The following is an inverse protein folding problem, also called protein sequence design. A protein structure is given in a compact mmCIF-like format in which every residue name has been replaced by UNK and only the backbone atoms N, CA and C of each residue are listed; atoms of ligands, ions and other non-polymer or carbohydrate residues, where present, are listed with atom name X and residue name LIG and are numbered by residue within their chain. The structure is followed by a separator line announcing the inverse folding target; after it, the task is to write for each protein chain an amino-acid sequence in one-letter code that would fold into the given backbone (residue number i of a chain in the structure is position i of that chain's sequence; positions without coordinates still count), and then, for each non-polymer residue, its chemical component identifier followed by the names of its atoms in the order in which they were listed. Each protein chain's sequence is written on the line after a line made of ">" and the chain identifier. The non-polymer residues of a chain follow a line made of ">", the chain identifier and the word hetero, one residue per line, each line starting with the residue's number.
data_IF_325919573760
#
_entry.id   IF_325919573760
#
_cell.length_a   1.000
_cell.length_b   1.000
_cell.length_c   1.000
_cell.angle_alpha   90.00
_cell.angle_beta   90.00
_cell.angle_gamma   90.00
#
_symmetry.space_group_name_H-M   'P 1'
#
loop_
_entity.id
_entity.type
_entity.pdbx_description
1 polymer ?
#
# COMPACT_ATOMS: atom_id res chain seq x y z
N UNK A 1 -34.57 30.92 -27.77
CA UNK A 1 -35.02 29.30 -26.98
C UNK A 1 -32.99 28.89 -27.24
N UNK A 2 -32.51 29.77 -28.08
CA UNK A 2 -31.12 29.61 -28.65
C UNK A 2 -30.05 30.27 -27.74
N UNK A 3 -30.09 31.19 -26.71
CA UNK A 3 -29.17 31.68 -26.14
C UNK A 3 -28.92 31.12 -24.69
N UNK A 4 -29.62 30.05 -24.70
CA UNK A 4 -29.23 29.62 -23.28
C UNK A 4 -28.67 28.45 -23.26
N UNK A 5 -27.93 27.55 -24.69
CA UNK A 5 -27.77 26.71 -25.15
C UNK A 5 -26.05 27.29 -25.25
N UNK A 6 -25.24 28.36 -25.57
CA UNK A 6 -24.21 28.70 -25.50
C UNK A 6 -23.44 29.06 -24.25
N UNK A 7 -24.25 28.85 -23.09
CA UNK A 7 -23.40 29.07 -22.21
C UNK A 7 -23.07 28.22 -21.06
N UNK A 8 -23.99 26.64 -21.77
CA UNK A 8 -23.31 25.29 -20.99
C UNK A 8 -22.16 24.90 -21.52
N UNK A 9 -21.65 25.18 -22.92
CA UNK A 9 -20.20 25.03 -23.85
C UNK A 9 -19.21 25.30 -23.49
N UNK A 10 -18.94 26.75 -22.56
CA UNK A 10 -17.95 27.28 -22.61
C UNK A 10 -17.23 27.18 -20.80
N UNK A 11 -18.22 26.66 -20.02
CA UNK A 11 -17.60 26.15 -19.08
C UNK A 11 -17.31 24.90 -18.67
N UNK A 12 -17.87 23.91 -19.79
CA UNK A 12 -17.09 22.07 -19.92
C UNK A 12 -15.49 22.50 -20.72
N UNK A 13 -15.02 23.22 -21.19
CA UNK A 13 -13.86 23.74 -22.10
C UNK A 13 -12.59 24.07 -21.25
N UNK A 14 -12.59 24.80 -20.13
CA UNK A 14 -12.42 25.20 -19.06
C UNK A 14 -11.85 24.35 -17.96
N UNK A 15 -12.66 23.75 -17.64
CA UNK A 15 -12.29 22.95 -16.58
C UNK A 15 -11.58 21.63 -16.96
N UNK A 16 -11.96 21.40 -18.00
CA UNK A 16 -10.89 20.20 -18.80
C UNK A 16 -9.43 20.41 -18.93
N UNK A 17 -9.61 21.68 -19.52
CA UNK A 17 -8.29 22.72 -19.87
C UNK A 17 -7.24 22.73 -18.51
N UNK A 18 -8.03 22.75 -17.29
CA UNK A 18 -7.41 23.16 -16.15
C UNK A 18 -7.05 22.08 -15.58
N UNK A 19 -8.17 21.30 -15.83
CA UNK A 19 -7.33 19.78 -15.17
C UNK A 19 -6.37 19.00 -16.19
N UNK A 20 -6.36 19.23 -17.44
CA UNK A 20 -5.14 18.38 -18.14
C UNK A 20 -4.08 19.29 -17.86
N UNK A 21 -4.45 20.83 -17.43
CA UNK A 21 -3.20 21.39 -17.32
C UNK A 21 -2.43 21.40 -15.85
N UNK A 22 -2.93 20.73 -15.11
CA UNK A 22 -2.63 19.98 -14.00
C UNK A 22 -1.69 18.96 -14.07
N UNK A 23 -2.59 17.83 -14.51
CA UNK A 23 -1.95 16.69 -14.72
C UNK A 23 -0.84 16.57 -15.64
N UNK A 24 -0.35 17.44 -16.88
CA UNK A 24 0.67 17.62 -17.35
C UNK A 24 1.84 18.29 -16.45
N UNK A 25 1.69 19.55 -15.56
CA UNK A 25 2.45 19.97 -15.07
C UNK A 25 2.80 18.91 -13.70
N UNK A 26 1.81 18.15 -13.22
CA UNK A 26 2.44 16.49 -12.53
C UNK A 26 3.54 15.95 -13.12
N UNK A 27 3.62 15.65 -14.31
CA UNK A 27 4.12 14.53 -15.07
C UNK A 27 5.60 15.17 -15.06
N UNK A 28 5.09 16.60 -15.77
CA UNK A 28 6.49 17.18 -15.50
C UNK A 28 7.60 17.56 -14.21
N UNK A 29 6.66 17.44 -12.99
CA UNK A 29 7.01 17.75 -11.89
C UNK A 29 8.07 17.05 -11.04
N UNK A 30 7.07 15.90 -12.02
CA UNK A 30 7.75 14.20 -11.21
C UNK A 30 8.99 13.92 -11.84
N UNK A 31 9.06 13.68 -13.72
CA UNK A 31 10.10 14.09 -14.28
C UNK A 31 11.46 14.93 -13.93
N UNK A 32 11.08 15.92 -13.30
CA UNK A 32 11.99 16.62 -12.76
C UNK A 32 12.50 16.43 -11.79
N UNK A 33 12.25 15.64 -10.48
CA UNK A 33 12.37 15.37 -9.13
C UNK A 33 12.98 13.77 -9.33
N UNK A 34 12.47 13.04 -10.37
CA UNK A 34 12.96 11.88 -10.49
C UNK A 34 14.26 12.06 -11.27
N UNK A 35 14.80 13.08 -12.30
CA UNK A 35 16.16 13.65 -12.76
C UNK A 35 16.83 14.28 -11.43
N UNK A 36 16.61 15.18 -10.62
CA UNK A 36 17.39 15.87 -9.74
C UNK A 36 17.57 14.65 -8.56
N UNK A 37 17.01 13.67 -8.28
CA UNK A 37 16.80 12.53 -7.14
C UNK A 37 18.59 11.77 -8.12
N UNK A 38 18.39 11.65 -9.54
CA UNK A 38 19.37 11.08 -10.13
C UNK A 38 20.52 11.46 -10.08
N UNK A 39 21.23 12.79 -10.08
CA UNK A 39 22.13 13.63 -10.06
C UNK A 39 22.73 13.94 -9.02
N UNK A 40 22.18 13.42 -8.06
CA UNK A 40 22.49 13.00 -6.63
C UNK A 40 23.22 12.10 -6.03
N UNK A 41 22.22 10.76 -7.09
CA UNK A 41 23.09 9.74 -6.46
C UNK A 41 24.65 9.78 -7.71
N UNK A 42 25.03 10.31 -8.20
CA UNK A 42 25.90 9.94 -9.32
C UNK A 42 27.28 10.91 -8.43
N UNK A 43 27.30 11.81 -7.49
CA UNK A 43 28.36 12.01 -6.22
C UNK A 43 28.65 11.11 -5.32
N UNK A 44 28.65 10.40 -4.89
CA UNK A 44 28.73 9.68 -3.90
C UNK A 44 29.74 8.44 -4.71
N UNK A 45 30.33 8.30 -5.32
CA UNK A 45 31.49 7.69 -6.22
C UNK A 45 32.49 7.80 -5.93
N UNK A 46 33.12 7.63 -4.76
CA UNK A 46 35.03 7.30 -5.17
C UNK A 46 35.57 7.71 -3.62
N UNK A 47 35.28 6.58 -3.09
CA UNK A 47 36.60 6.11 -2.09
C UNK A 47 36.58 4.15 -2.07
N UNK A 48 37.58 4.15 -2.84
CA UNK A 48 38.29 2.86 -2.61
C UNK A 48 39.07 2.55 -1.01
N UNK A 49 38.08 1.93 0.17
CA UNK A 49 38.60 1.58 0.90
C UNK A 49 39.07 0.09 0.54
N UNK A 50 40.00 -0.38 0.55
CA UNK A 50 41.00 -1.60 0.83
C UNK A 50 40.25 -2.09 1.59
N UNK A 51 39.33 -3.06 1.65
CA UNK A 51 38.63 -3.70 2.85
C UNK A 51 39.71 -5.14 3.04
N UNK A 52 40.48 -5.09 4.37
CA UNK A 52 40.64 -6.12 4.88
C UNK A 52 39.44 -7.38 4.81
N UNK A 53 39.14 -8.12 4.42
CA UNK A 53 38.51 -9.36 4.68
C UNK A 53 39.00 -10.12 6.67
N UNK A 54 38.39 -9.08 6.96
CA UNK A 54 38.08 -9.55 8.99
C UNK A 54 37.28 -10.87 8.31
N UNK A 55 37.56 -11.79 9.33
CA UNK A 55 37.01 -13.08 9.62
C UNK A 55 35.59 -12.63 9.92
N UNK A 56 34.77 -12.62 8.78
CA UNK A 56 32.90 -12.33 8.98
C UNK A 56 32.20 -14.05 9.53
N UNK A 57 32.59 -13.72 10.96
CA UNK A 57 31.55 -14.11 11.78
C UNK A 57 29.92 -13.80 11.28
N UNK A 58 29.59 -14.98 10.56
CA UNK A 58 28.16 -14.75 9.83
C UNK A 58 27.24 -15.22 11.21
N UNK A 59 26.52 -14.39 12.25
CA UNK A 59 25.52 -15.25 12.53
C UNK A 59 24.88 -15.67 12.12
N UNK A 60 24.77 -17.04 12.17
CA UNK A 60 23.26 -17.57 11.25
C UNK A 60 22.08 -17.17 11.53
N UNK A 61 20.97 -16.90 11.18
CA UNK A 61 19.51 -16.79 11.89
C UNK A 61 19.28 -17.89 12.31
N UNK A 62 18.63 -17.64 13.66
CA UNK A 62 18.33 -18.63 14.73
C UNK A 62 16.75 -18.22 14.84
N UNK A 63 15.97 -19.89 14.43
CA UNK A 63 15.34 -19.97 14.62
C UNK A 63 14.68 -21.15 16.01
N UNK A 64 14.04 -20.66 16.64
CA UNK A 64 13.56 -21.30 18.28
C UNK A 64 11.86 -21.47 18.50
N UNK A 65 11.63 -22.99 18.19
CA UNK A 65 10.51 -23.65 18.39
C UNK A 65 9.91 -22.59 19.94
N UNK A 66 8.71 -22.63 19.71
CA UNK A 66 8.67 -22.27 21.04
C UNK A 66 6.33 -23.23 21.07
N UNK A 67 5.90 -23.33 21.82
CA UNK A 67 4.82 -23.93 22.28
C UNK A 67 3.77 -23.62 21.27
N UNK A 68 3.57 -22.29 20.81
CA UNK A 68 2.95 -21.36 20.27
C UNK A 68 3.76 -20.61 18.90
N UNK A 69 4.25 -21.31 18.55
CA UNK A 69 4.67 -20.52 17.41
C UNK A 69 6.49 -20.54 17.45
N UNK A 70 7.17 -19.63 16.78
CA UNK A 70 8.75 -19.89 16.22
C UNK A 70 9.06 -18.39 17.00
N UNK A 71 10.45 -18.32 17.40
CA UNK A 71 11.13 -16.78 17.83
C UNK A 71 11.87 -16.72 16.56
N UNK A 72 12.10 -15.87 15.72
CA UNK A 72 13.61 -15.51 15.42
C UNK A 72 14.20 -14.41 15.29
N UNK A 73 15.57 -15.01 15.31
CA UNK A 73 16.36 -14.10 15.37
C UNK A 73 17.00 -13.64 13.63
N UNK A 74 16.93 -12.55 13.64
CA UNK A 74 17.56 -12.10 12.08
C UNK A 74 19.46 -11.70 12.12
N UNK A 75 19.70 -12.46 11.05
CA UNK A 75 20.80 -12.34 10.87
C UNK A 75 21.21 -10.84 10.34
N UNK A 76 22.76 -10.06 11.01
CA UNK A 76 22.86 -8.79 9.98
C UNK A 76 22.68 -9.07 8.63
N UNK A 77 23.11 -9.84 7.91
CA UNK A 77 22.98 -9.76 6.24
C UNK A 77 21.60 -9.93 5.80
N UNK A 78 20.62 -10.72 6.45
CA UNK A 78 19.55 -10.59 6.46
C UNK A 78 18.52 -8.89 6.90
N UNK A 79 19.19 -8.54 7.92
CA UNK A 79 18.92 -7.36 8.02
C UNK A 79 19.17 -5.98 6.88
N UNK A 80 20.47 -6.41 6.65
CA UNK A 80 21.36 -5.36 5.81
C UNK A 80 20.74 -5.29 3.92
N UNK A 81 20.39 -6.51 3.93
CA UNK A 81 19.63 -6.82 2.49
C UNK A 81 18.36 -6.35 2.26
N UNK A 82 17.57 -5.81 3.25
CA UNK A 82 16.44 -5.23 3.84
C UNK A 82 15.75 -4.34 3.64
N UNK A 83 15.14 -3.58 2.98
CA UNK A 83 14.76 -2.33 2.91
C UNK A 83 13.09 -1.66 4.20
N UNK A 84 12.68 -2.74 4.22
CA UNK A 84 11.14 -2.57 5.21
C UNK A 84 10.69 -3.58 5.87
N UNK A 85 9.88 -3.49 7.07
CA UNK A 85 9.28 -4.79 7.54
C UNK A 85 8.62 -5.41 6.53
N UNK A 86 8.18 -5.23 5.12
CA UNK A 86 7.74 -6.38 4.70
C UNK A 86 8.99 -7.49 3.90
N UNK A 87 9.78 -6.86 3.52
CA UNK A 87 10.73 -7.49 3.02
C UNK A 87 11.81 -8.23 3.76
N UNK A 88 11.40 -7.70 5.13
CA UNK A 88 11.83 -8.95 6.45
C UNK A 88 11.09 -10.03 6.12
N UNK A 89 10.24 -9.30 6.38
CA UNK A 89 9.06 -11.12 6.53
C UNK A 89 8.74 -11.66 5.58
N UNK A 90 8.93 -11.16 4.39
CA UNK A 90 8.85 -12.07 2.78
C UNK A 90 10.43 -13.15 3.20
N UNK A 91 11.77 -12.87 3.32
CA UNK A 91 12.61 -13.44 3.58
C UNK A 91 12.42 -14.26 4.46
N UNK A 92 11.65 -14.24 5.70
CA UNK A 92 11.58 -15.12 6.63
C UNK A 92 10.72 -15.97 6.05
N UNK A 93 9.65 -16.14 5.06
CA UNK A 93 9.52 -17.44 4.31
C UNK A 93 8.27 -18.26 5.75
N UNK A 94 7.31 -17.16 6.39
CA UNK A 94 6.61 -17.68 7.68
C UNK A 94 5.64 -18.85 6.99
N UNK A 95 5.59 -19.84 7.63
CA UNK A 95 4.66 -20.84 7.34
C UNK A 95 3.08 -20.24 7.09
N UNK A 96 2.34 -20.95 6.60
CA UNK A 96 1.06 -20.51 6.14
C UNK A 96 0.27 -18.65 5.89
N UNK A 97 1.56 -18.00 5.69
CA UNK A 97 1.56 -16.49 5.58
C UNK A 97 2.15 -15.97 4.25
N UNK A 98 1.29 -15.01 3.78
CA UNK A 98 1.49 -14.76 1.96
C UNK A 98 1.56 -13.23 2.58
N UNK A 99 2.86 -12.50 2.25
CA UNK A 99 3.45 -11.25 2.18
C UNK A 99 3.35 -11.18 0.69
N UNK A 100 3.02 -9.71 0.69
CA UNK A 100 2.93 -8.77 -0.66
C UNK A 100 3.48 -7.64 -0.10
N UNK A 101 5.15 -7.45 -0.79
CA UNK A 101 5.57 -6.11 -0.11
C UNK A 101 5.02 -4.93 -0.92
N UNK A 102 4.46 -5.27 -2.70
CA UNK A 102 4.20 -4.25 -3.57
C UNK A 102 2.81 -4.02 -3.28
N UNK A 103 1.97 -4.54 -2.61
CA UNK A 103 0.33 -4.56 -2.47
C UNK A 103 0.13 -4.08 -0.38
N UNK A 104 1.87 -3.99 -0.10
CA UNK A 104 1.87 -4.20 1.14
C UNK A 104 1.19 -5.00 2.02
N UNK A 105 0.34 -6.26 1.81
CA UNK A 105 -0.38 -7.18 2.35
C UNK A 105 0.44 -8.14 3.10
N UNK A 106 0.07 -8.41 4.41
CA UNK A 106 -0.08 -9.97 4.95
C UNK A 106 -1.61 -10.46 5.10
N UNK A 107 -1.27 -11.48 4.53
CA UNK A 107 -2.48 -12.42 4.44
C UNK A 107 -2.61 -14.07 4.57
N UNK A 108 -3.29 -14.82 5.11
CA UNK A 108 -2.99 -15.91 5.18
C UNK A 108 -3.56 -16.89 3.95
N UNK A 109 -2.58 -18.07 4.11
CA UNK A 109 -2.74 -19.38 2.25
C UNK A 109 -3.70 -19.82 3.17
N UNK A 110 -4.38 -20.61 3.91
CA UNK A 110 -5.31 -21.63 4.76
C UNK A 110 -6.54 -20.88 4.99
N UNK A 111 -6.77 -19.32 5.25
CA UNK A 111 -7.67 -18.79 5.13
C UNK A 111 -8.50 -19.04 6.46
N UNK A 112 -7.88 -19.30 7.52
CA UNK A 112 -8.24 -19.44 8.45
C UNK A 112 -8.88 -17.84 9.85
N UNK A 113 -8.07 -17.05 9.38
CA UNK A 113 -8.11 -15.54 9.76
C UNK A 113 -7.52 -14.89 9.22
N UNK A 114 -7.45 -13.91 10.39
CA UNK A 114 -6.46 -12.54 9.62
C UNK A 114 -5.41 -12.74 10.37
N UNK A 115 -4.34 -11.67 10.10
CA UNK A 115 -2.92 -11.86 10.40
C UNK A 115 -2.75 -10.13 11.17
N UNK A 116 -2.30 -10.30 12.29
CA UNK A 116 -2.22 -9.03 13.38
C UNK A 116 -0.87 -9.10 13.59
N UNK A 117 -0.08 -7.98 12.75
CA UNK A 117 0.71 -7.41 13.12
C UNK A 117 1.21 -6.48 13.82
N UNK A 118 1.86 -6.84 14.71
CA UNK A 118 2.34 -5.76 15.99
C UNK A 118 4.21 -5.21 16.05
N UNK A 119 4.83 -4.31 16.47
CA UNK A 119 5.82 -3.40 16.95
C UNK A 119 6.12 -3.46 18.31
N UNK A 120 6.61 -4.14 19.46
CA UNK A 120 7.18 -4.01 20.56
C UNK A 120 5.64 -4.44 21.46
N UNK A 121 4.45 -5.19 20.69
CA UNK A 121 3.20 -5.86 21.62
C UNK A 121 2.45 -4.48 20.78
N UNK A 122 2.46 -3.65 20.27
CA UNK A 122 1.24 -2.60 19.92
C UNK A 122 1.09 -3.43 18.62
N UNK A 123 -0.40 -3.12 18.42
CA UNK A 123 -0.90 -3.77 16.92
C UNK A 123 -0.69 -2.01 16.00
N UNK A 124 -0.11 -2.80 14.45
CA UNK A 124 0.06 -1.43 13.51
C UNK A 124 0.01 -1.55 12.24
N UNK A 125 -0.23 -0.59 11.67
CA UNK A 125 -0.50 -0.81 10.46
C UNK A 125 0.32 -1.13 9.28
N UNK A 126 -0.15 -1.23 7.92
CA UNK A 126 0.72 -1.29 6.75
C UNK A 126 1.83 -0.14 6.70
N UNK A 127 1.36 1.11 7.07
CA UNK A 127 1.96 2.71 6.83
C UNK A 127 3.33 1.81 8.02
N UNK A 128 3.00 1.70 9.36
CA UNK A 128 3.94 1.62 10.12
C UNK A 128 4.97 0.10 9.89
N UNK A 129 4.68 -0.76 9.30
CA UNK A 129 5.59 -1.73 8.53
C UNK A 129 6.35 -1.48 7.68
N UNK A 130 5.85 -0.88 6.57
CA UNK A 130 7.10 -0.07 5.58
C UNK A 130 7.68 1.29 6.09
N UNK A 131 7.70 1.96 7.29
CA UNK A 131 8.76 2.83 8.01
C UNK A 131 9.88 1.78 8.58
N UNK A 132 9.41 0.72 9.18
CA UNK A 132 9.97 -0.08 9.99
C UNK A 132 11.21 0.04 9.28
N UNK A 133 12.51 0.15 10.33
CA UNK A 133 13.98 -0.12 9.87
C UNK A 133 14.18 -1.72 10.34
N UNK A 134 14.64 -2.44 9.32
CA UNK A 134 15.14 -3.49 9.39
C UNK A 134 16.46 -3.89 10.48
N UNK A 135 17.29 -3.19 10.23
CA UNK A 135 18.39 -2.81 11.21
C UNK A 135 18.25 -2.84 13.15
N UNK A 136 17.33 -2.20 13.15
CA UNK A 136 16.46 -2.17 14.48
C UNK A 136 15.56 -3.30 15.04
N UNK A 137 15.38 -4.20 13.70
CA UNK A 137 14.81 -5.57 14.36
C UNK A 137 15.53 -6.40 15.39
N UNK A 138 15.57 -6.66 16.58
CA UNK A 138 16.00 -7.74 17.35
C UNK A 138 16.05 -8.73 17.23
N UNK A 139 14.34 -9.69 17.69
CA UNK A 139 13.78 -10.53 17.00
C UNK A 139 12.30 -10.66 16.54
N UNK A 140 11.67 -11.63 16.14
CA UNK A 140 10.24 -11.43 15.23
C UNK A 140 9.63 -12.47 16.52
N UNK A 141 8.60 -12.47 16.79
CA UNK A 141 7.54 -13.49 17.40
C UNK A 141 6.42 -13.57 16.50
N UNK A 142 6.48 -15.03 16.04
CA UNK A 142 5.68 -15.45 15.05
C UNK A 142 4.88 -16.69 15.99
N UNK A 143 3.08 -15.56 16.38
CA UNK A 143 2.45 -17.04 16.92
C UNK A 143 1.85 -17.62 16.54
N UNK A 144 1.13 -19.01 16.19
CA UNK A 144 0.49 -19.64 15.31
C UNK A 144 -0.81 -20.36 15.96
N UNK A 145 -0.58 -19.99 16.83
CA UNK A 145 -2.06 -20.11 18.13
C UNK A 145 -2.07 -19.28 19.36
N UNK A 146 -2.89 -18.02 18.86
CA UNK A 146 -2.45 -16.91 19.36
C UNK A 146 -3.53 -16.74 20.39
N UNK A 147 -4.85 -17.79 20.17
CA UNK A 147 -5.66 -17.17 21.09
C UNK A 147 -6.48 -16.16 21.16
N UNK A 148 -7.70 -16.59 22.32
CA UNK A 148 -8.49 -15.04 22.19
C UNK A 148 -8.17 -14.18 22.90
N UNK A 149 -6.82 -14.16 23.36
CA UNK A 149 -6.67 -12.64 23.89
C UNK A 149 -5.71 -11.75 22.97
N UNK A 150 -5.96 -12.38 21.83
CA UNK A 150 -5.51 -11.25 20.47
C UNK A 150 -6.71 -10.68 19.57
N UNK A 151 -7.92 -11.50 20.25
CA UNK A 151 -9.50 -10.97 19.37
C UNK A 151 -9.75 -12.16 18.71
N UNK A 152 -10.91 -12.08 18.34
CA UNK A 152 -11.77 -12.82 17.80
C UNK A 152 -10.90 -12.96 16.01
N UNK A 153 -10.86 -13.94 15.31
CA UNK A 153 -10.50 -14.20 13.88
C UNK A 153 -9.47 -13.80 13.61
N UNK A 154 -8.71 -13.70 14.77
CA UNK A 154 -7.10 -13.40 14.02
C UNK A 154 -6.57 -15.23 14.48
N UNK A 155 -6.10 -15.60 12.87
CA UNK A 155 -5.57 -16.39 13.18
C UNK A 155 -3.54 -16.27 13.17
N UNK A 156 -3.21 -15.52 13.09
CA UNK A 156 -1.81 -15.31 13.32
C UNK A 156 -1.66 -14.48 13.85
N UNK A 157 -0.46 -14.09 14.56
CA UNK A 157 0.26 -13.12 15.43
C UNK A 157 1.75 -12.25 14.88
N UNK A 158 2.40 -11.70 14.50
CA UNK A 158 3.47 -11.58 14.17
C UNK A 158 4.34 -10.59 14.75
N UNK A 159 5.03 -10.33 16.03
CA UNK A 159 4.93 -9.19 16.70
C UNK A 159 6.81 -9.08 16.62
N UNK A 160 6.84 -7.76 16.06
CA UNK A 160 8.52 -7.36 15.45
C UNK A 160 9.46 -6.72 17.13
N UNK A 161 10.19 -7.48 17.67
CA UNK A 161 10.66 -6.21 19.08
C UNK A 161 11.68 -5.90 18.06
N UNK A 162 11.49 -4.37 18.34
CA UNK A 162 13.01 -3.69 18.17
C UNK A 162 13.89 -2.89 19.23
N UNK A 163 15.07 -2.43 18.59
CA UNK A 163 15.87 -1.40 19.46
C UNK A 163 14.57 -0.43 19.12
N UNK A 164 14.83 0.60 20.53
CA UNK A 164 13.95 1.35 20.40
C UNK A 164 15.70 2.45 20.55
N UNK A 165 16.05 3.48 19.54
CA UNK A 165 16.47 4.24 19.51
C UNK A 165 16.02 5.52 20.51
N UNK A 166 17.08 6.09 20.83
CA UNK A 166 16.61 6.81 22.04
C UNK A 166 16.18 8.39 21.88
N UNK A 167 17.06 8.59 20.74
CA UNK A 167 16.56 9.63 20.07
C UNK A 167 16.83 9.66 18.45
N UNK A 168 16.33 10.19 17.61
CA UNK A 168 16.41 9.86 16.29
C UNK A 168 15.40 10.56 15.55
N UNK A 169 16.06 10.41 14.19
CA UNK A 169 14.67 10.58 12.99
C UNK A 169 14.56 10.06 12.12
N UNK A 170 14.02 9.37 11.36
CA UNK A 170 13.68 8.56 10.22
C UNK A 170 12.68 9.21 9.13
N UNK A 171 13.33 9.06 7.43
CA UNK A 171 12.63 9.51 6.36
C UNK A 171 12.70 8.80 5.55
N UNK A 172 11.81 8.27 4.67
CA UNK A 172 11.19 7.74 4.23
C UNK A 172 10.64 7.60 2.76
N UNK A 173 10.48 6.91 1.22
CA UNK A 173 9.38 7.24 0.62
C UNK A 173 9.55 5.70 -0.35
N UNK A 174 8.09 5.76 -0.59
CA UNK A 174 8.17 4.29 -1.14
C UNK A 174 7.06 4.88 -2.44
N UNK A 175 8.06 4.67 -3.99
CA UNK A 175 7.16 4.74 -5.07
C UNK A 175 6.98 3.58 -5.56
N UNK A 176 5.33 3.37 -6.47
CA UNK A 176 5.25 2.48 -7.21
C UNK A 176 4.48 2.91 -8.79
N UNK A 177 4.85 2.44 -9.48
CA UNK A 177 4.34 2.76 -10.73
C UNK A 177 3.90 2.01 -11.86
N UNK A 178 3.28 1.77 -12.36
CA UNK A 178 2.89 1.13 -13.23
C UNK A 178 3.61 1.81 -14.88
N UNK A 179 4.16 0.44 -15.46
CA UNK A 179 4.56 1.32 -16.50
C UNK A 179 3.82 1.20 -18.08
N UNK A 180 2.66 0.39 -17.79
CA UNK A 180 1.50 0.09 -18.99
C UNK A 180 0.29 0.73 -18.61
N UNK A 181 0.32 1.18 -17.71
CA UNK A 181 -0.79 1.64 -16.83
C UNK A 181 -1.01 2.83 -16.25
N UNK A 182 -1.63 3.54 -16.43
CA UNK A 182 -1.98 5.03 -15.42
C UNK A 182 -2.20 4.69 -14.27
N UNK A 183 -1.11 4.14 -13.63
CA UNK A 183 -1.55 3.56 -11.95
C UNK A 183 -0.27 3.56 -11.26
N UNK A 184 -0.57 5.00 -10.03
CA UNK A 184 0.76 4.47 -9.04
C UNK A 184 0.08 5.12 -7.53
N UNK A 185 0.76 4.34 -6.79
CA UNK A 185 1.09 4.42 -5.71
C UNK A 185 2.15 5.22 -4.73
N UNK A 186 2.23 6.26 -4.14
CA UNK A 186 3.21 7.02 -3.89
C UNK A 186 3.13 7.47 -2.03
N UNK A 187 4.41 7.20 -1.33
CA UNK A 187 3.95 7.47 0.13
C UNK A 187 5.38 7.75 0.84
N UNK A 188 5.11 8.60 1.52
CA UNK A 188 6.22 9.37 2.02
C UNK A 188 5.86 9.18 3.64
N UNK A 189 6.80 8.85 4.29
CA UNK A 189 7.15 8.50 5.71
C UNK A 189 7.88 9.53 6.56
N UNK A 190 7.63 9.93 8.10
CA UNK A 190 8.71 10.68 8.84
C UNK A 190 8.27 10.11 10.31
N UNK A 191 9.15 9.81 11.08
CA UNK A 191 9.30 8.89 12.30
C UNK A 191 10.66 10.10 12.99
N UNK A 192 10.04 10.40 14.06
CA UNK A 192 10.84 11.09 15.06
C UNK A 192 10.72 10.53 16.59
N UNK A 193 11.99 9.98 17.00
CA UNK A 193 11.81 9.46 18.76
C UNK A 193 12.86 10.66 19.24
N UNK A 194 12.19 10.72 20.80
CA UNK A 194 12.81 11.36 21.60
C UNK A 194 12.51 10.37 22.96
N UNK A 195 13.67 10.20 23.18
CA UNK A 195 13.84 9.16 24.64
C UNK A 195 12.52 8.42 24.72
N UNK A 196 10.92 8.84 25.46
CA UNK A 196 9.81 7.48 25.64
C UNK A 196 8.77 7.71 24.29
N UNK A 197 9.06 9.40 23.82
CA UNK A 197 8.13 9.54 22.51
C UNK A 197 8.19 9.53 21.31
N UNK A 198 7.59 9.35 20.47
CA UNK A 198 7.57 8.17 18.69
C UNK A 198 6.58 9.09 18.24
N UNK A 199 6.76 10.37 17.24
CA UNK A 199 5.90 10.43 16.70
C UNK A 199 5.67 10.44 14.86
N UNK A 200 4.77 9.86 14.63
CA UNK A 200 5.12 9.51 12.87
C UNK A 200 3.89 10.26 11.93
N UNK A 201 4.85 10.56 10.95
CA UNK A 201 3.79 10.81 9.61
C UNK A 201 3.80 10.24 8.59
N UNK A 202 2.56 9.57 8.27
CA UNK A 202 2.90 9.28 6.85
C UNK A 202 1.68 9.70 5.84
N UNK A 203 2.26 9.98 4.88
CA UNK A 203 0.98 10.33 3.54
C UNK A 203 1.53 9.21 2.35
N UNK A 204 -0.04 8.69 1.78
CA UNK A 204 -0.05 7.84 1.26
C UNK A 204 -0.80 8.98 -0.46
N UNK A 205 -0.02 8.67 -1.16
CA UNK A 205 -0.77 9.26 -2.59
C UNK A 205 -1.21 8.32 -3.67
N UNK A 206 -2.02 7.59 -3.99
CA UNK A 206 -2.31 6.60 -4.94
C UNK A 206 -3.43 7.49 -6.22
N UNK A 207 -3.17 7.07 -7.36
CA UNK A 207 -3.67 7.76 -8.64
C UNK A 207 -4.11 6.25 -9.37
N UNK A 208 -5.44 6.33 -10.16
CA UNK A 208 -5.41 5.59 -10.96
C UNK A 208 -6.19 6.02 -12.19
N UNK A 209 -5.82 5.28 -13.37
CA UNK A 209 -6.83 6.38 -14.47
C UNK A 209 -6.75 4.78 -15.92
N UNK A 210 -7.97 4.71 -15.94
CA UNK A 210 -8.32 3.49 -16.48
C UNK A 210 -9.43 3.83 -17.63
N UNK A 211 -8.75 3.65 -19.40
CA UNK A 211 -10.41 3.95 -20.50
C UNK A 211 -10.20 2.32 -20.99
N UNK A 212 -11.10 2.70 -21.34
CA UNK A 212 -11.48 1.12 -22.38
C UNK A 212 -11.13 -0.45 -21.59
N UNK A 213 -11.77 -0.69 -20.15
CA UNK A 213 -12.24 -1.41 -19.37
C UNK A 213 -13.15 -2.16 -20.58
N UNK A 214 -13.42 -3.52 -21.07
CA UNK A 214 -14.30 -4.05 -21.77
C UNK A 214 -15.03 -5.13 -20.99
N UNK A 215 -16.16 -5.22 -20.70
CA UNK A 215 -16.90 -6.35 -20.22
C UNK A 215 -18.10 -6.95 -21.14
N UNK A 216 -17.65 -8.05 -21.26
CA UNK A 216 -19.31 -8.76 -22.25
C UNK A 216 -19.97 -9.46 -21.46
N UNK A 217 -21.70 -8.99 -20.97
CA UNK A 217 -22.36 -9.81 -20.38
C UNK A 217 -23.20 -10.23 -21.00
N UNK A 218 -23.71 -11.72 -21.48
CA UNK A 218 -25.08 -12.06 -21.69
C UNK A 218 -25.81 -13.12 -20.84
N UNK A 219 -26.92 -12.11 -20.58
CA UNK A 219 -27.96 -13.25 -19.71
C UNK A 219 -28.94 -14.19 -20.02
N UNK A 220 -29.25 -14.87 -19.78
CA UNK A 220 -30.13 -15.87 -20.58
C UNK A 220 -31.40 -16.49 -19.21
N UNK A 221 -32.56 -15.95 -19.87
CA UNK A 221 -33.48 -15.64 -18.64
C UNK A 221 -34.73 -16.53 -19.31
N UNK A 222 -35.03 -17.78 -18.56
CA UNK A 222 -35.56 -19.05 -18.70
C UNK A 222 -37.38 -18.64 -18.31
N UNK A 223 -38.22 -18.59 -19.64
CA UNK A 223 -39.40 -17.96 -18.78
C UNK A 223 -40.41 -19.36 -18.98
N UNK A 224 -41.46 -19.49 -17.83
CA UNK A 224 -42.03 -20.22 -17.62
C UNK A 224 -43.12 -21.02 -19.05
N UNK A 225 -42.89 -20.27 -20.28
CA UNK A 225 -43.39 -20.48 -20.89
C UNK A 225 -42.56 -21.67 -22.53
N UNK A 226 -41.48 -21.91 -21.55
CA UNK A 226 -40.17 -22.51 -22.08
C UNK A 226 -39.45 -21.75 -23.45
N UNK A 227 -39.42 -20.38 -23.80
CA UNK A 227 -39.03 -19.65 -24.19
C UNK A 227 -37.71 -19.15 -23.54
N UNK A 228 -37.05 -18.06 -24.20
CA UNK A 228 -35.26 -17.72 -23.37
C UNK A 228 -35.34 -16.51 -23.90
N UNK A 229 -35.46 -15.98 -23.03
CA UNK A 229 -35.08 -14.17 -22.74
C UNK A 229 -33.68 -13.83 -23.00
N UNK A 230 -33.28 -13.24 -24.09
CA UNK A 230 -31.83 -12.63 -23.83
C UNK A 230 -31.46 -11.22 -23.76
N UNK A 231 -30.44 -11.05 -22.51
CA UNK A 231 -30.37 -9.51 -22.48
C UNK A 231 -28.69 -9.70 -22.15
N UNK A 232 -28.07 -8.98 -23.77
CA UNK A 232 -26.56 -9.05 -24.23
C UNK A 232 -26.58 -7.27 -23.59
N UNK A 233 -25.45 -7.34 -22.82
CA UNK A 233 -24.33 -6.09 -22.46
C UNK A 233 -23.74 -5.82 -22.53
N UNK A 234 -22.60 -5.03 -23.69
CA UNK A 234 -21.31 -4.67 -24.26
C UNK A 234 -20.61 -3.40 -24.09
N UNK A 235 -19.67 -3.39 -23.03
CA UNK A 235 -19.00 -2.23 -23.09
C UNK A 235 -18.68 -1.64 -23.87
N UNK A 236 -19.00 0.10 -24.62
CA UNK A 236 -18.92 0.38 -25.46
C UNK A 236 -17.56 1.09 -25.34
N UNK A 237 -17.77 2.16 -24.28
CA UNK A 237 -16.64 3.16 -23.53
C UNK A 237 -16.76 2.70 -22.34
N UNK A 238 -15.35 2.98 -21.37
CA UNK A 238 -15.37 3.26 -20.08
C UNK A 238 -14.27 4.15 -19.99
N UNK A 239 -14.53 4.81 -18.53
CA UNK A 239 -12.77 5.73 -18.05
C UNK A 239 -13.78 5.48 -16.65
N UNK A 240 -12.06 4.87 -15.71
CA UNK A 240 -12.30 5.05 -14.37
C UNK A 240 -11.33 5.79 -13.92
N UNK A 241 -11.57 6.72 -13.55
CA UNK A 241 -10.39 7.92 -12.73
C UNK A 241 -10.33 8.09 -11.07
N UNK A 242 -9.28 7.62 -10.61
CA UNK A 242 -9.65 8.34 -9.09
C UNK A 242 -8.14 8.50 -8.58
N UNK A 243 -7.95 9.38 -7.32
CA UNK A 243 -7.35 9.87 -6.84
C UNK A 243 -7.19 9.83 -5.07
N UNK A 244 -6.50 9.32 -4.70
CA UNK A 244 -6.80 8.71 -3.20
C UNK A 244 -5.77 9.56 -2.49
N UNK A 245 -5.78 10.14 -1.21
CA UNK A 245 -5.00 10.44 -0.13
C UNK A 245 -4.96 10.43 0.81
N UNK A 246 -4.22 9.35 1.87
CA UNK A 246 -4.26 9.20 3.02
C UNK A 246 -3.12 9.87 4.18
N UNK A 247 -3.54 10.54 4.99
CA UNK A 247 -2.62 11.01 6.11
C UNK A 247 -2.80 10.23 7.08
N UNK A 248 -2.09 9.89 7.94
CA UNK A 248 -1.77 9.68 9.17
C UNK A 248 -0.31 10.16 10.43
N UNK A 249 -1.17 10.49 10.79
CA UNK A 249 -0.40 11.15 12.58
C UNK A 249 -0.28 9.97 13.48
N UNK A 250 0.49 9.45 14.00
CA UNK A 250 0.77 8.70 15.63
C UNK A 250 1.55 8.90 16.29
N UNK A 251 1.17 9.45 17.31
CA UNK A 251 1.78 9.53 18.63
C UNK A 251 2.02 8.21 19.62
N UNK A 252 3.35 8.02 19.67
CA UNK A 252 3.09 6.66 20.73
C UNK A 252 4.16 7.47 22.02
N UNK A 253 3.57 7.16 22.97
CA UNK A 253 4.45 7.06 24.34
C UNK A 253 4.90 5.92 24.89
N UNK A 254 5.79 5.79 25.28
CA UNK A 254 5.95 4.29 25.88
C UNK A 254 7.17 3.99 26.93
N UNK A 255 7.34 3.80 28.15
CA UNK A 255 8.06 3.25 29.28
C UNK A 255 7.60 1.36 29.25
N UNK A 256 9.01 0.61 28.73
CA UNK A 256 8.97 -0.38 28.25
C UNK A 256 7.96 -1.31 29.57
N UNK A 257 7.98 -0.85 30.92
CA UNK A 257 7.91 -1.73 31.76
C UNK A 257 5.93 -1.34 32.94
N UNK A 258 5.85 0.02 31.98
CA UNK A 258 4.90 0.97 33.28
C UNK A 258 3.34 0.93 31.93
N UNK A 259 4.24 1.75 31.30
CA UNK A 259 2.95 2.13 30.40
C UNK A 259 2.78 2.12 29.39
N UNK A 260 1.80 2.03 28.43
CA UNK A 260 1.92 2.43 26.56
C UNK A 260 0.78 3.05 26.19
N UNK A 261 0.60 4.38 25.64
CA UNK A 261 -0.16 5.68 25.56
C UNK A 261 0.24 5.18 23.39
N UNK A 262 -0.87 5.57 22.90
CA UNK A 262 -0.95 5.07 21.46
C UNK A 262 -1.99 6.25 21.08
N UNK A 263 -1.86 7.34 20.58
CA UNK A 263 -2.71 8.13 19.73
C UNK A 263 -2.70 8.24 18.44
N UNK A 264 -3.44 7.78 17.56
CA UNK A 264 -3.34 8.17 16.18
C UNK A 264 -4.42 9.10 15.77
N UNK A 265 -4.06 9.92 14.60
CA UNK A 265 -5.38 10.94 13.76
C UNK A 265 -5.25 10.27 12.67
N UNK A 266 -5.79 10.05 11.58
CA UNK A 266 -6.00 9.65 10.11
C UNK A 266 -7.16 10.34 9.17
N UNK A 267 -6.89 10.60 8.14
CA UNK A 267 -7.88 11.38 7.34
C UNK A 267 -7.59 10.98 5.85
N UNK A 268 -8.97 10.55 4.94
CA UNK A 268 -8.64 9.66 3.84
C UNK A 268 -9.50 10.63 2.99
N UNK A 269 -9.07 11.14 2.05
CA UNK A 269 -9.60 11.62 0.65
C UNK A 269 -9.18 11.46 -0.59
N UNK A 270 -10.77 11.43 -1.03
CA UNK A 270 -10.92 10.52 -2.44
C UNK A 270 -11.25 11.15 -3.39
N UNK A 271 -10.76 11.76 -4.75
CA UNK A 271 -11.70 11.97 -5.52
C UNK A 271 -11.75 11.60 -6.90
N UNK A 272 -12.97 11.48 -7.49
CA UNK A 272 -13.13 10.31 -8.73
C UNK A 272 -13.94 11.85 -10.07
N UNK A 273 -13.12 12.23 -10.66
CA UNK A 273 -13.77 12.37 -11.54
C UNK A 273 -13.74 11.87 -13.12
N UNK A 274 -15.29 12.04 -13.40
CA UNK A 274 -15.18 12.10 -14.77
C UNK A 274 -15.46 10.48 -14.79
N UNK A 275 -15.86 9.79 -13.69
CA UNK A 275 -15.73 8.16 -13.66
C UNK A 275 -17.29 7.87 -14.89
N UNK A 276 -17.13 6.96 -15.99
CA UNK A 276 -18.29 6.78 -16.47
C UNK A 276 -18.35 5.39 -17.47
N UNK A 277 -19.47 4.85 -17.70
CA UNK A 277 -19.43 3.22 -18.18
C UNK A 277 -20.79 3.52 -19.04
N UNK A 278 -20.43 3.13 -20.46
CA UNK A 278 -21.23 3.12 -21.53
C UNK A 278 -21.34 1.81 -22.19
N UNK A 279 -22.62 0.97 -21.88
CA UNK A 279 -22.80 -0.17 -22.64
C UNK A 279 -23.94 0.16 -23.96
N UNK A 280 -23.94 -0.60 -24.78
CA UNK A 280 -24.96 -1.71 -25.61
C UNK A 280 -25.27 -2.44 -25.25
N UNK A 281 -26.55 -1.76 -24.82
CA UNK A 281 -27.65 -3.30 -24.34
C UNK A 281 -28.86 -3.78 -25.50
N UNK A 282 -28.31 -5.08 -25.64
CA UNK A 282 -29.60 -5.82 -26.29
C UNK A 282 -30.37 -6.42 -25.55
N UNK A 283 -31.94 -5.78 -25.39
CA UNK A 283 -32.60 -6.48 -24.44
C UNK A 283 -34.35 -6.37 -25.87
N UNK A 284 -34.26 -8.23 -25.88
CA UNK A 284 -34.74 -9.21 -26.68
C UNK A 284 -34.73 -8.14 -28.31
N UNK A 285 -35.63 -7.49 -28.45
CA UNK A 285 -35.55 -6.93 -29.71
C UNK A 285 -35.05 -5.27 -29.67
N UNK A 286 -34.74 -4.66 -28.55
CA UNK A 286 -34.97 -3.42 -27.89
C UNK A 286 -33.42 -3.36 -28.16
N UNK A 287 -32.60 -2.41 -29.04
CA UNK A 287 -31.02 -1.98 -28.38
C UNK A 287 -31.16 -0.40 -28.27
N UNK A 288 -30.41 -0.01 -27.55
CA UNK A 288 -30.37 0.87 -26.86
C UNK A 288 -28.83 1.21 -26.02
N UNK A 289 -28.44 2.83 -25.82
CA UNK A 289 -26.54 2.85 -24.80
C UNK A 289 -27.11 3.34 -23.82
N UNK A 290 -26.83 2.71 -22.62
CA UNK A 290 -27.33 2.50 -21.22
C UNK A 290 -25.58 3.54 -20.97
N UNK A 291 -25.56 4.42 -19.70
CA UNK A 291 -24.46 5.45 -19.79
C UNK A 291 -24.82 5.27 -17.73
N UNK A 292 -24.11 4.58 -17.29
CA UNK A 292 -23.96 4.82 -15.69
C UNK A 292 -22.56 5.34 -15.05
#
# INVERSE_FOLDING_TARGET
>A
MEWLTNQFQGNASVEDSLVYGISRAARKACAGITFILFSLAASAQTAEQSIELGEVEVKAARIVHKTDGLLLYLSDAQKEASSSGYSVLQKLSLPNIRIDEDARNVSTIDNKGSVQLRINGIIVDQAEMLSLDPKSIRKIDFIDNPGVRYGDGVAYVIDITTRRATSGYTVGTSLSQSLNAENGNYTVYGKWNTGKSELSLNYDFGYKDFDGNRMEETAYYHLNDGSVYTIQRNDIASRSRRFNNRVKLTYNLADSTRYVFQASLSGDFSHVPGDFNRKNVVDGTNEYVATQ
#
